data_IF_025527337413
#
_entry.id   IF_025527337413
#
_cell.length_a   1.000
_cell.length_b   1.000
_cell.length_c   1.000
_cell.angle_alpha   90.00
_cell.angle_beta   90.00
_cell.angle_gamma   90.00
#
_symmetry.space_group_name_H-M   'P 1'
#
loop_
_entity.id
_entity.type
_entity.pdbx_description
1 polymer ?
#
# COMPACT_ATOMS: atom_id res chain seq x y z
N UNK A 1 -17.25 0.65 -79.01
CA UNK A 1 -16.90 1.63 -77.17
C UNK A 1 -17.98 1.87 -75.92
N UNK A 2 -18.55 0.83 -75.49
CA UNK A 2 -18.44 1.01 -74.04
C UNK A 2 -18.82 0.39 -73.22
N UNK A 3 -17.43 0.07 -72.39
CA UNK A 3 -17.66 -0.76 -70.92
C UNK A 3 -17.45 0.05 -69.97
N UNK A 4 -18.33 0.84 -69.23
CA UNK A 4 -18.51 1.09 -67.96
C UNK A 4 -18.68 -0.34 -67.21
N UNK A 5 -17.44 -0.97 -65.82
CA UNK A 5 -18.00 -1.33 -64.98
C UNK A 5 -17.36 -1.10 -63.77
N UNK A 6 -17.76 -0.29 -63.13
CA UNK A 6 -18.19 -0.39 -61.38
C UNK A 6 -16.72 -0.14 -60.47
N UNK A 7 -16.95 1.27 -59.96
CA UNK A 7 -16.30 1.52 -58.43
C UNK A 7 -16.51 -0.21 -57.52
N UNK A 8 -15.44 -0.55 -57.21
CA UNK A 8 -14.92 -1.58 -56.14
C UNK A 8 -14.88 -0.72 -54.79
N UNK A 9 -16.14 -1.32 -54.39
CA UNK A 9 -16.79 -0.50 -52.85
C UNK A 9 -15.95 -1.39 -52.07
N UNK A 10 -14.90 -0.97 -51.59
CA UNK A 10 -14.15 -1.21 -50.23
C UNK A 10 -15.31 -1.73 -49.41
N UNK A 11 -15.70 -2.41 -48.63
CA UNK A 11 -16.50 -2.35 -47.80
C UNK A 11 -15.15 -2.38 -46.73
N UNK A 12 -14.81 -1.54 -46.36
CA UNK A 12 -14.43 -1.43 -44.78
C UNK A 12 -15.35 -1.83 -43.88
N UNK A 13 -14.96 -3.27 -43.07
CA UNK A 13 -15.99 -4.11 -42.41
C UNK A 13 -15.42 -3.31 -41.02
N UNK A 14 -15.45 -2.28 -40.53
CA UNK A 14 -15.50 -2.20 -39.44
C UNK A 14 -15.79 -3.06 -38.30
N UNK A 15 -14.66 -3.67 -37.50
CA UNK A 15 -15.26 -4.58 -36.74
C UNK A 15 -15.88 -3.68 -35.38
N UNK A 16 -17.04 -4.59 -34.92
CA UNK A 16 -17.83 -3.94 -34.38
C UNK A 16 -18.16 -4.32 -32.95
N UNK A 17 -17.51 -3.61 -31.95
CA UNK A 17 -17.11 -3.66 -30.48
C UNK A 17 -15.84 -2.73 -29.94
N UNK A 18 -15.71 -2.69 -28.58
CA UNK A 18 -14.92 -2.14 -28.04
C UNK A 18 -13.51 -2.73 -27.98
N UNK A 19 -12.04 -2.59 -28.87
CA UNK A 19 -10.86 -2.63 -29.04
C UNK A 19 -10.41 -3.03 -28.10
N UNK A 20 -9.92 -4.87 -27.79
CA UNK A 20 -9.73 -5.59 -26.87
C UNK A 20 -8.21 -5.13 -26.54
N UNK A 21 -7.63 -4.11 -25.22
CA UNK A 21 -6.93 -3.48 -25.06
C UNK A 21 -5.96 -4.38 -24.75
N UNK A 22 -5.18 -5.38 -25.76
CA UNK A 22 -4.31 -6.34 -25.53
C UNK A 22 -3.02 -5.64 -24.68
N UNK A 23 -2.83 -4.03 -24.62
CA UNK A 23 -1.64 -3.43 -24.24
C UNK A 23 -2.39 -2.59 -23.06
N UNK A 24 -3.23 -2.66 -21.70
CA UNK A 24 -3.56 -2.19 -20.95
C UNK A 24 -2.14 -2.28 -19.92
N UNK A 25 -2.21 -0.76 -19.10
CA UNK A 25 -1.07 -1.00 -17.95
C UNK A 25 -1.53 -2.28 -16.73
N UNK A 26 -0.85 -3.25 -17.24
CA UNK A 26 -0.90 -4.68 -16.15
C UNK A 26 -1.02 -3.60 -14.46
N UNK A 27 -1.96 -4.52 -13.63
CA UNK A 27 -2.05 -4.48 -12.64
C UNK A 27 -0.65 -4.88 -12.09
N UNK A 28 -0.11 -4.04 -10.92
CA UNK A 28 1.03 -4.16 -10.53
C UNK A 28 1.54 -5.51 -9.43
N UNK A 29 2.16 -6.73 -9.74
CA UNK A 29 2.41 -7.52 -8.71
C UNK A 29 2.03 -7.40 -7.61
N UNK A 30 1.13 -8.30 -6.43
CA UNK A 30 0.57 -8.31 -5.13
C UNK A 30 1.54 -8.48 -4.48
N UNK A 31 2.46 -7.54 -4.38
CA UNK A 31 3.54 -7.45 -3.25
C UNK A 31 3.32 -8.60 -1.88
N UNK A 32 2.23 -8.80 -1.44
CA UNK A 32 2.64 -9.45 -0.20
C UNK A 32 1.07 -10.56 -0.17
N UNK A 33 2.01 -11.82 -0.54
CA UNK A 33 1.28 -12.92 -0.40
C UNK A 33 0.55 -13.06 1.30
N UNK A 34 -0.32 -13.64 1.09
CA UNK A 34 -0.65 -14.16 2.46
C UNK A 34 -0.59 -15.52 2.42
N UNK A 35 0.30 -15.85 3.40
CA UNK A 35 0.82 -17.67 3.33
C UNK A 35 -0.36 -17.89 4.22
N UNK A 36 -0.56 -19.18 3.93
CA UNK A 36 -1.39 -19.77 5.08
C UNK A 36 -0.41 -20.33 6.17
N UNK A 37 -0.76 -19.87 7.39
CA UNK A 37 0.34 -20.40 8.31
C UNK A 37 -0.69 -20.98 9.13
N UNK A 38 -0.15 -22.36 9.84
CA UNK A 38 -0.64 -23.33 10.56
C UNK A 38 -0.97 -22.60 11.80
N UNK A 39 -2.25 -23.40 12.85
CA UNK A 39 -2.30 -22.52 14.29
C UNK A 39 -1.00 -23.39 15.01
N UNK A 40 -0.37 -23.74 14.94
CA UNK A 40 0.86 -24.31 15.32
C UNK A 40 1.75 -23.09 15.68
N UNK A 41 1.98 -22.48 14.30
CA UNK A 41 3.25 -21.49 14.55
C UNK A 41 2.70 -20.48 14.74
N UNK A 42 1.17 -20.16 14.67
CA UNK A 42 0.88 -18.88 15.36
C UNK A 42 0.55 -18.91 16.93
N UNK A 43 0.84 -20.20 17.96
CA UNK A 43 0.71 -20.20 18.84
C UNK A 43 2.67 -20.27 19.35
N UNK A 44 3.05 -21.03 18.66
CA UNK A 44 4.56 -20.81 19.09
C UNK A 44 5.13 -18.69 18.92
N UNK A 45 4.53 -18.30 18.02
CA UNK A 45 5.28 -17.12 17.85
C UNK A 45 4.30 -15.83 19.07
N UNK A 46 2.89 -16.73 19.77
CA UNK A 46 2.47 -15.63 20.52
C UNK A 46 3.30 -16.50 21.89
N UNK A 47 3.29 -17.25 22.46
CA UNK A 47 4.15 -18.15 23.49
C UNK A 47 5.62 -17.58 23.43
N UNK A 48 5.97 -16.99 22.19
CA UNK A 48 7.40 -16.68 22.32
C UNK A 48 7.53 -15.08 22.32
N UNK A 49 6.62 -14.45 22.38
CA UNK A 49 6.00 -13.21 22.74
C UNK A 49 6.28 -12.63 24.12
N UNK A 50 5.33 -13.68 24.82
CA UNK A 50 5.45 -14.00 26.54
C UNK A 50 6.45 -13.99 26.94
N UNK A 51 7.58 -14.75 26.34
CA UNK A 51 8.85 -15.52 26.97
C UNK A 51 10.11 -14.64 26.67
N UNK A 52 9.97 -14.14 25.31
CA UNK A 52 11.28 -13.04 25.27
C UNK A 52 11.29 -11.97 24.43
N UNK A 53 9.79 -11.65 24.82
CA UNK A 53 9.20 -9.96 24.52
C UNK A 53 9.19 -9.87 22.39
N UNK A 54 8.75 -9.24 22.36
CA UNK A 54 8.09 -8.45 21.24
C UNK A 54 9.26 -8.26 19.66
N UNK A 55 10.12 -7.75 20.60
CA UNK A 55 11.47 -7.46 19.21
C UNK A 55 12.39 -8.83 18.45
N UNK A 56 12.64 -9.45 20.14
CA UNK A 56 13.37 -11.11 19.94
C UNK A 56 12.23 -12.04 18.91
N UNK A 57 11.44 -11.93 19.34
CA UNK A 57 10.09 -13.27 18.72
C UNK A 57 10.26 -12.18 17.20
N UNK A 58 10.08 -11.32 16.73
CA UNK A 58 10.48 -10.91 15.31
C UNK A 58 11.49 -11.18 14.44
N UNK A 59 12.44 -10.57 15.50
CA UNK A 59 13.84 -11.67 14.74
C UNK A 59 13.92 -12.89 14.52
N UNK A 60 13.41 -13.57 15.34
CA UNK A 60 13.36 -14.83 15.40
C UNK A 60 12.43 -15.58 14.19
N UNK A 61 11.53 -15.11 14.36
CA UNK A 61 10.90 -15.78 12.96
C UNK A 61 10.27 -14.92 12.03
N UNK A 62 11.16 -13.72 11.81
CA UNK A 62 10.43 -13.08 10.81
C UNK A 62 11.76 -12.14 9.83
N UNK A 63 12.74 -13.09 9.89
CA UNK A 63 14.12 -12.32 9.55
C UNK A 63 13.98 -12.45 8.59
N UNK A 64 12.85 -12.07 7.64
CA UNK A 64 12.55 -12.08 6.50
C UNK A 64 12.32 -10.67 5.92
N UNK A 65 11.61 -10.13 7.09
CA UNK A 65 10.99 -8.77 7.74
C UNK A 65 11.85 -8.10 7.79
N UNK A 66 13.46 -7.89 8.27
CA UNK A 66 14.45 -7.59 8.41
C UNK A 66 15.50 -7.23 7.12
N UNK A 67 14.90 -8.27 6.07
CA UNK A 67 15.70 -8.16 5.28
C UNK A 67 14.96 -7.35 3.93
N UNK A 68 13.88 -6.27 3.88
CA UNK A 68 12.95 -5.74 3.47
C UNK A 68 14.09 -3.99 3.41
N UNK A 69 14.80 -3.95 2.13
CA UNK A 69 14.91 -2.57 2.27
C UNK A 69 14.63 -1.32 2.41
N UNK A 70 14.13 -0.89 3.94
CA UNK A 70 13.58 0.00 3.47
C UNK A 70 12.28 -0.28 5.06
N UNK A 71 12.36 -1.37 5.98
CA UNK A 71 12.15 -1.36 6.95
C UNK A 71 12.60 -1.46 8.80
N UNK A 72 12.52 -0.53 8.97
CA UNK A 72 13.44 0.15 10.06
C UNK A 72 12.87 -1.18 11.74
N UNK A 73 14.37 -1.46 11.48
CA UNK A 73 14.80 -2.01 13.24
C UNK A 73 14.71 -0.48 14.04
N UNK A 74 14.32 -1.02 15.12
CA UNK A 74 14.00 0.12 16.78
C UNK A 74 13.01 1.55 15.95
N UNK A 75 12.21 1.15 16.51
CA UNK A 75 11.27 1.87 17.17
C UNK A 75 10.57 3.63 16.18
N UNK A 76 10.64 2.71 14.83
CA UNK A 76 10.23 4.39 13.67
C UNK A 76 9.09 4.26 13.26
N UNK A 77 8.03 3.85 13.85
CA UNK A 77 6.56 4.60 13.34
C UNK A 77 6.12 5.28 14.50
N UNK A 78 6.90 5.90 14.97
CA UNK A 78 6.75 7.15 15.88
C UNK A 78 7.60 8.23 15.21
N UNK A 79 6.93 9.54 15.28
CA UNK A 79 7.60 10.53 14.68
C UNK A 79 9.35 11.08 16.16
N UNK A 80 10.05 11.65 15.28
CA UNK A 80 11.08 12.09 16.33
C UNK A 80 10.15 12.89 17.46
N UNK A 81 10.37 12.44 18.86
CA UNK A 81 9.88 13.32 20.24
C UNK A 81 9.36 14.42 20.28
N UNK A 82 10.74 15.04 19.73
CA UNK A 82 9.88 16.68 19.14
C UNK A 82 8.73 16.95 18.28
N UNK A 83 8.90 16.37 17.43
CA UNK A 83 7.86 16.36 16.27
C UNK A 83 6.75 15.78 17.14
N UNK A 84 6.85 14.98 17.63
CA UNK A 84 5.36 14.62 18.69
C UNK A 84 5.26 15.77 19.59
N UNK A 85 5.84 16.17 20.06
CA UNK A 85 5.58 17.26 21.16
C UNK A 85 4.79 18.44 20.35
N UNK A 86 5.53 18.96 19.30
CA UNK A 86 5.29 19.95 18.51
C UNK A 86 3.81 19.78 18.19
N UNK A 87 3.43 18.09 17.40
CA UNK A 87 2.05 17.96 17.57
C UNK A 87 1.10 17.93 18.04
N UNK A 88 1.11 17.80 19.39
CA UNK A 88 0.39 17.31 20.55
C UNK A 88 0.14 19.04 20.83
N UNK A 89 1.61 20.28 20.80
CA UNK A 89 0.66 21.47 21.18
C UNK A 89 0.06 22.15 20.39
N UNK A 90 0.03 21.61 19.31
CA UNK A 90 -1.03 22.19 17.95
C UNK A 90 -2.07 21.14 17.58
N UNK A 91 -2.26 20.28 18.38
CA UNK A 91 -3.67 19.58 18.42
C UNK A 91 -4.16 20.43 19.70
N UNK A 92 -3.61 20.76 20.57
CA UNK A 92 -4.34 21.34 21.78
C UNK A 92 -4.40 22.81 21.66
N UNK A 93 -3.89 23.40 20.82
CA UNK A 93 -4.72 24.88 20.39
C UNK A 93 -5.57 24.69 19.36
N UNK A 94 -5.99 23.53 18.65
CA UNK A 94 -6.76 23.34 17.19
C UNK A 94 -7.88 23.14 18.44
N UNK A 95 -7.87 22.02 19.22
CA UNK A 95 -9.64 21.60 20.09
C UNK A 95 -9.63 22.90 21.14
N UNK A 96 -8.35 23.89 21.37
CA UNK A 96 -9.47 24.69 22.49
C UNK A 96 -10.18 25.78 21.17
N UNK A 97 -9.55 26.16 19.87
CA UNK A 97 -10.61 26.90 18.92
C UNK A 97 -11.56 25.93 18.75
N UNK A 98 -11.91 25.04 19.10
CA UNK A 98 -13.18 24.31 18.90
C UNK A 98 -13.25 23.14 17.55
N UNK A 99 -11.71 23.30 17.01
CA UNK A 99 -11.71 22.65 15.30
C UNK A 99 -11.20 21.17 15.75
N UNK A 100 -12.19 20.15 15.05
CA UNK A 100 -11.96 18.59 15.39
C UNK A 100 -10.73 18.25 14.77
N UNK A 101 -9.41 17.88 15.26
CA UNK A 101 -8.58 17.61 14.69
C UNK A 101 -8.53 16.05 14.04
N UNK A 102 -8.77 15.48 12.75
CA UNK A 102 -8.46 14.44 12.24
C UNK A 102 -7.16 13.45 11.84
N UNK A 103 -7.39 12.57 11.41
CA UNK A 103 -6.14 11.76 11.06
C UNK A 103 -5.36 12.30 10.81
N UNK A 104 -5.81 12.65 9.24
CA UNK A 104 -5.58 13.30 7.94
C UNK A 104 -4.72 14.45 8.02
N UNK A 105 -5.33 15.01 8.48
CA UNK A 105 -4.60 16.44 9.07
C UNK A 105 -3.11 16.41 9.98
N UNK A 106 -3.26 15.40 10.79
CA UNK A 106 -2.14 14.83 11.45
C UNK A 106 -1.24 14.59 10.64
N UNK A 107 -1.26 13.49 9.18
CA UNK A 107 -0.33 13.27 8.62
C UNK A 107 0.17 14.35 7.28
N UNK A 108 -0.77 15.29 7.45
CA UNK A 108 -0.53 16.65 6.87
C UNK A 108 0.65 17.24 7.48
N UNK A 109 0.51 17.63 8.75
CA UNK A 109 1.51 18.00 9.31
C UNK A 109 2.77 17.12 9.91
N UNK A 110 2.65 16.08 9.87
CA UNK A 110 3.99 15.19 10.42
C UNK A 110 4.55 14.89 8.35
N UNK A 111 4.28 15.60 7.97
CA UNK A 111 5.30 15.50 6.36
C UNK A 111 5.85 16.58 6.06
N UNK A 112 5.14 17.95 6.57
CA UNK A 112 5.78 19.26 6.67
C UNK A 112 7.37 19.43 7.90
#
# INVERSE_FOLDING_TARGET
MRHDISARTEHFLMPRGRPVSKYGEKKPPKKFKCLYITFQKKKEVIDAIESIGMQETLNTHFTHWSRLPGRLHEGKMTLPSEVEEQLAGWVQTMRTDGVPVTPKMLQLMALE
#
